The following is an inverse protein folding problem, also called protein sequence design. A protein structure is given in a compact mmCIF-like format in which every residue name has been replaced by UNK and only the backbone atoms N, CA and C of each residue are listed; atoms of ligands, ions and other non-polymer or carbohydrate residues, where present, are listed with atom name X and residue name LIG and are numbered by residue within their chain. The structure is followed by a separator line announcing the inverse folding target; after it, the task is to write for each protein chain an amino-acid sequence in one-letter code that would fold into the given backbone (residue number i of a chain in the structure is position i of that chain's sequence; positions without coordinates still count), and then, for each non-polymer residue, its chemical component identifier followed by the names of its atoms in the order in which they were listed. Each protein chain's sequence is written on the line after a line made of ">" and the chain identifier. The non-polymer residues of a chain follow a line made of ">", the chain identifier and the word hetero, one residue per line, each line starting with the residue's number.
data_IF_040927849845
#
_entry.id   IF_040927849845
#
_cell.length_a   1.000
_cell.length_b   1.000
_cell.length_c   1.000
_cell.angle_alpha   90.00
_cell.angle_beta   90.00
_cell.angle_gamma   90.00
#
_symmetry.space_group_name_H-M   'P 1'
#
loop_
_entity.id
_entity.type
_entity.pdbx_description
1 polymer ?
#
# COMPACT_ATOMS: atom_id res chain seq x y z
N UNK A 1 11.21 -16.40 -12.34
CA UNK A 1 9.87 -16.50 -12.80
C UNK A 1 8.79 -15.30 -12.62
N UNK A 2 8.12 -15.33 -13.46
CA UNK A 2 7.29 -13.98 -13.32
C UNK A 2 5.78 -14.02 -12.78
N UNK A 3 5.02 -13.33 -12.07
CA UNK A 3 3.78 -12.72 -12.02
C UNK A 3 3.10 -12.32 -12.83
N UNK A 4 1.82 -12.39 -13.57
CA UNK A 4 1.32 -12.09 -14.66
C UNK A 4 -0.02 -11.23 -14.14
N UNK A 5 0.15 -10.93 -13.14
CA UNK A 5 -1.40 -10.20 -12.96
C UNK A 5 -1.57 -9.00 -13.20
N UNK A 6 -2.68 -8.54 -13.80
CA UNK A 6 -3.02 -7.04 -14.87
C UNK A 6 -2.98 -6.15 -13.90
N UNK A 7 -3.30 -5.86 -12.70
CA UNK A 7 -2.45 -4.64 -11.44
C UNK A 7 -1.46 -4.40 -11.23
N UNK A 8 -0.79 -5.10 -11.14
CA UNK A 8 1.15 -5.73 -10.87
C UNK A 8 1.52 -5.17 -12.27
N UNK A 9 1.19 -5.74 -13.50
CA UNK A 9 1.56 -5.08 -14.38
C UNK A 9 1.81 -3.98 -15.03
N UNK A 10 0.34 -2.95 -14.65
CA UNK A 10 -0.24 -1.90 -14.89
C UNK A 10 0.37 -1.06 -13.96
N UNK A 11 0.98 -1.34 -12.81
CA UNK A 11 1.72 -0.53 -12.26
C UNK A 11 3.05 -0.62 -12.25
N UNK A 12 3.83 -1.74 -12.83
CA UNK A 12 5.10 -2.42 -13.31
C UNK A 12 5.34 -2.01 -14.76
N UNK A 13 4.85 -0.60 -15.06
CA UNK A 13 4.88 -0.22 -16.81
C UNK A 13 4.48 -1.20 -17.85
N UNK A 14 3.63 -2.29 -17.60
CA UNK A 14 3.23 -3.01 -18.50
C UNK A 14 3.84 -4.58 -18.86
N UNK A 15 4.85 -4.42 -17.50
CA UNK A 15 6.08 -5.57 -17.73
C UNK A 15 5.59 -6.73 -16.45
N UNK A 16 5.64 -8.15 -16.75
CA UNK A 16 5.37 -8.97 -15.62
C UNK A 16 6.46 -8.65 -14.63
N UNK A 17 5.94 -9.17 -13.47
CA UNK A 17 6.82 -9.08 -11.50
C UNK A 17 7.94 -10.14 -11.76
N UNK A 18 8.88 -9.87 -11.70
CA UNK A 18 9.92 -10.88 -11.25
C UNK A 18 9.76 -11.60 -9.78
N UNK A 19 9.28 -12.81 -9.91
CA UNK A 19 9.89 -13.80 -8.35
C UNK A 19 11.23 -13.74 -8.20
N UNK A 20 11.42 -14.10 -7.28
CA UNK A 20 12.36 -14.61 -6.36
C UNK A 20 12.51 -16.27 -6.16
N UNK A 21 13.74 -16.49 -7.40
CA UNK A 21 13.24 -17.86 -8.01
C UNK A 21 15.06 -18.31 -8.01
N UNK A 22 15.52 -18.74 -7.24
CA UNK A 22 16.72 -18.97 -7.07
C UNK A 22 17.32 -20.39 -7.78
N UNK A 23 18.47 -21.15 -8.32
CA UNK A 23 18.72 -22.22 -9.33
C UNK A 23 18.70 -23.08 -7.62
N UNK A 24 18.78 -23.30 -6.40
CA UNK A 24 18.50 -24.13 -5.60
C UNK A 24 17.14 -23.10 -4.62
N UNK A 25 16.45 -24.14 -4.42
CA UNK A 25 15.19 -23.62 -3.47
C UNK A 25 15.72 -23.31 -2.07
N UNK A 26 15.27 -22.21 -1.70
CA UNK A 26 15.40 -21.60 -0.89
C UNK A 26 13.83 -21.30 0.22
N UNK A 27 13.87 -22.60 1.11
CA UNK A 27 12.49 -22.84 1.61
C UNK A 27 12.12 -20.87 2.68
N UNK A 28 10.84 -21.06 2.64
CA UNK A 28 10.40 -19.29 3.05
C UNK A 28 10.43 -18.57 2.16
N UNK A 29 11.37 -18.40 1.13
CA UNK A 29 11.86 -17.41 0.31
C UNK A 29 11.78 -17.83 -1.01
N UNK A 30 11.65 -18.80 -1.95
CA UNK A 30 11.33 -19.25 -3.14
C UNK A 30 10.05 -19.15 -3.54
N UNK A 31 9.72 -17.71 -4.26
CA UNK A 31 8.59 -17.79 -4.88
C UNK A 31 7.25 -16.87 -4.70
N UNK A 32 7.78 -16.81 -3.10
CA UNK A 32 7.29 -15.89 -2.31
C UNK A 32 7.55 -14.42 -1.73
N UNK A 33 8.68 -13.90 -3.15
CA UNK A 33 9.19 -12.61 -2.95
C UNK A 33 9.62 -11.86 -4.10
N UNK A 34 9.60 -10.59 -4.18
CA UNK A 34 9.98 -9.97 -5.45
C UNK A 34 11.54 -10.80 -5.35
N UNK A 35 11.66 -9.93 -6.68
CA UNK A 35 13.23 -10.62 -7.15
C UNK A 35 14.08 -9.67 -7.25
N UNK A 36 14.77 -9.64 -6.31
CA UNK A 36 16.25 -8.78 -6.06
C UNK A 36 17.49 -8.50 -7.42
N UNK A 37 17.36 -9.37 -7.98
CA UNK A 37 18.09 -8.71 -9.27
C UNK A 37 17.86 -8.40 -10.08
N UNK A 38 16.27 -7.42 -9.93
CA UNK A 38 15.61 -6.74 -10.60
C UNK A 38 15.75 -5.68 -9.94
N UNK A 39 16.37 -3.80 -10.43
CA UNK A 39 16.76 -2.99 -9.38
C UNK A 39 15.16 -2.21 -9.32
N UNK A 40 14.21 -2.23 -9.97
CA UNK A 40 12.61 -1.86 -10.01
C UNK A 40 12.51 -2.22 -8.55
N UNK A 41 12.13 -3.36 -8.03
CA UNK A 41 12.21 -4.28 -7.29
C UNK A 41 12.90 -4.21 -5.92
N UNK A 42 14.23 -4.47 -6.40
CA UNK A 42 15.30 -4.82 -4.76
C UNK A 42 15.22 -3.69 -4.15
N UNK A 43 14.50 -2.96 -3.93
CA UNK A 43 13.89 -1.78 -2.45
C UNK A 43 12.54 -1.88 -2.22
N UNK A 44 11.86 -2.90 -2.33
CA UNK A 44 10.67 -3.05 -1.86
C UNK A 44 10.12 -3.80 -0.87
N UNK A 45 9.64 -3.85 -0.33
CA UNK A 45 8.83 -4.49 0.51
C UNK A 45 8.84 -6.00 0.86
N UNK A 46 8.15 -6.34 0.08
CA UNK A 46 8.33 -7.77 -0.39
C UNK A 46 9.69 -8.57 -1.22
N UNK A 47 11.06 -7.89 -0.34
CA UNK A 47 12.15 -8.55 -1.45
C UNK A 47 12.63 -9.64 -0.12
N UNK A 48 13.42 -10.99 -0.71
CA UNK A 48 13.59 -12.34 -0.41
C UNK A 48 14.69 -11.79 0.90
N UNK A 49 15.49 -10.50 0.84
CA UNK A 49 16.36 -10.28 1.86
C UNK A 49 16.05 -8.63 1.79
N UNK A 50 15.95 -7.70 2.89
CA UNK A 50 16.34 -6.45 3.17
C UNK A 50 17.88 -5.75 4.02
N UNK A 51 18.30 -4.62 3.80
CA UNK A 51 19.86 -4.30 4.48
C UNK A 51 19.47 -4.37 5.58
N UNK A 52 20.26 -4.26 6.43
CA UNK A 52 20.33 -4.13 8.05
C UNK A 52 19.84 -2.70 8.15
N UNK A 53 19.22 -2.28 9.01
CA UNK A 53 19.10 -1.25 9.75
C UNK A 53 17.23 -0.99 9.23
N UNK A 54 16.69 0.76 8.65
CA UNK A 54 15.58 1.06 8.26
C UNK A 54 15.80 0.43 6.71
N UNK A 55 14.27 -0.08 6.85
CA UNK A 55 13.21 -0.92 5.06
C UNK A 55 12.22 -0.52 5.51
N UNK A 56 11.99 -0.05 4.13
CA UNK A 56 10.28 0.01 3.54
C UNK A 56 9.16 -0.69 4.52
N UNK A 57 8.42 0.10 5.28
CA UNK A 57 7.18 -0.86 6.13
C UNK A 57 6.00 -0.39 4.95
N UNK A 58 5.98 -0.38 3.95
CA UNK A 58 4.74 0.31 3.03
C UNK A 58 4.56 -0.34 1.60
N UNK A 59 3.91 -1.09 1.60
CA UNK A 59 3.66 -1.92 0.09
C UNK A 59 3.59 -0.43 -1.39
N UNK A 60 4.54 -0.72 -2.23
CA UNK A 60 4.60 -0.15 -3.33
C UNK A 60 3.06 -0.19 -4.21
N UNK A 61 2.94 0.03 -5.28
CA UNK A 61 2.27 0.22 -5.56
C UNK A 61 2.26 -0.92 -6.86
N UNK A 62 3.43 -1.58 -6.65
CA UNK A 62 3.85 -2.98 -8.06
C UNK A 62 3.62 -3.89 -6.57
N UNK A 63 3.39 -3.42 -5.49
CA UNK A 63 2.97 -4.94 -4.26
C UNK A 63 1.58 -4.83 -4.47
N UNK A 64 1.14 -3.85 -4.02
CA UNK A 64 -0.71 -3.79 -4.08
C UNK A 64 -1.19 -4.33 -5.04
N UNK A 65 -0.49 -4.03 -6.54
CA UNK A 65 -1.18 -4.77 -7.89
C UNK A 65 -0.88 -6.32 -7.31
N UNK A 66 -0.05 -6.86 -6.88
CA UNK A 66 0.47 -8.21 -7.02
C UNK A 66 -1.01 -8.70 -5.84
N UNK A 67 -1.13 -8.09 -4.94
CA UNK A 67 -2.17 -8.21 -3.79
C UNK A 67 -3.73 -8.39 -4.12
N UNK A 68 -3.89 -7.11 -5.00
CA UNK A 68 -4.89 -7.29 -5.91
C UNK A 68 -5.42 -8.21 -7.10
N UNK A 69 -4.61 -8.51 -7.76
CA UNK A 69 -4.28 -9.63 -8.76
C UNK A 69 -4.73 -11.43 -7.93
N UNK A 70 -4.40 -10.99 -6.83
CA UNK A 70 -4.18 -12.31 -5.77
C UNK A 70 -5.87 -12.16 -5.04
N UNK A 71 -7.04 -11.29 -5.30
CA UNK A 71 -8.26 -11.20 -4.63
C UNK A 71 -8.12 -10.60 -3.79
N UNK A 72 -7.14 -9.71 -2.90
CA UNK A 72 -6.96 -9.02 -1.83
C UNK A 72 -7.46 -7.63 -2.27
N UNK A 73 -8.77 -6.66 -1.40
CA UNK A 73 -8.77 -5.64 -1.71
C UNK A 73 -7.88 -4.33 -0.59
N UNK A 74 -7.67 -3.29 -1.46
CA UNK A 74 -6.73 -2.24 -0.51
C UNK A 74 -8.11 -1.98 -0.07
N UNK A 75 -7.45 -2.14 1.87
CA UNK A 75 -8.05 -1.19 2.67
C UNK A 75 -8.13 0.48 2.58
N UNK A 76 -9.58 1.20 2.13
CA UNK A 76 -9.63 2.42 1.78
C UNK A 76 -9.31 3.03 3.65
N UNK A 77 -8.93 4.09 3.92
CA UNK A 77 -8.30 4.63 4.75
C UNK A 77 -9.77 5.21 5.68
N UNK A 78 -10.28 4.27 6.63
CA UNK A 78 -11.66 4.74 7.54
C UNK A 78 -11.18 6.23 8.09
N UNK A 79 -11.67 7.04 8.18
CA UNK A 79 -11.13 8.41 8.54
C UNK A 79 -11.53 8.14 9.97
N UNK A 80 -10.31 8.73 11.22
CA UNK A 80 -10.18 8.41 12.60
C UNK A 80 -11.52 8.95 13.17
N UNK A 81 -11.98 8.16 14.39
CA UNK A 81 -13.68 9.03 15.09
C UNK A 81 -13.39 10.38 15.07
N UNK A 82 -12.03 10.85 15.72
CA UNK A 82 -11.38 12.35 16.03
C UNK A 82 -11.88 13.53 15.08
N UNK A 83 -11.33 12.89 13.61
CA UNK A 83 -11.77 13.87 12.74
C UNK A 83 -13.06 13.91 12.40
N UNK A 84 -14.03 13.25 13.02
CA UNK A 84 -15.30 13.37 12.37
C UNK A 84 -15.94 14.23 13.50
N UNK A 85 -15.68 13.78 15.01
CA UNK A 85 -15.99 15.02 16.26
C UNK A 85 -15.27 16.27 16.14
N UNK A 86 -14.12 16.37 15.52
CA UNK A 86 -13.53 17.53 15.55
C UNK A 86 -14.31 18.29 14.10
N UNK A 87 -14.80 18.32 13.14
CA UNK A 87 -15.78 18.32 11.89
C UNK A 87 -16.92 18.73 12.52
N UNK A 88 -17.62 17.79 13.15
CA UNK A 88 -19.00 18.07 13.55
C UNK A 88 -19.21 19.39 15.21
N UNK A 89 -18.06 19.32 15.94
CA UNK A 89 -18.13 20.40 16.78
C UNK A 89 -17.72 21.82 15.64
N UNK A 90 -16.64 21.83 15.02
CA UNK A 90 -16.83 23.05 13.83
C UNK A 90 -17.88 23.83 13.07
N UNK A 91 -18.65 22.69 12.65
CA UNK A 91 -19.79 22.74 12.05
C UNK A 91 -21.12 23.27 13.76
N UNK A 92 -20.46 22.36 14.98
CA UNK A 92 -21.67 23.15 15.75
C UNK A 92 -21.19 24.68 16.08
N UNK A 93 -20.23 24.81 16.54
CA UNK A 93 -20.02 26.13 16.78
C UNK A 93 -20.39 27.16 15.37
N UNK A 94 -20.48 26.94 14.31
CA UNK A 94 -20.62 28.18 13.43
C UNK A 94 -22.00 27.91 13.52
N UNK A 95 -22.97 27.38 13.48
CA UNK A 95 -24.09 26.88 13.79
C UNK A 95 -24.65 28.08 14.90
N UNK A 96 -24.05 27.26 15.91
CA UNK A 96 -24.14 28.71 17.20
C UNK A 96 -24.27 29.86 17.11
N UNK A 97 -23.09 30.13 16.40
CA UNK A 97 -22.58 31.86 15.85
C UNK A 97 -23.56 32.47 15.01
N UNK A 98 -23.88 31.82 14.14
CA UNK A 98 -25.10 31.94 12.84
C UNK A 98 -26.47 32.50 14.12
N UNK A 99 -27.15 31.70 14.72
CA UNK A 99 -28.04 31.57 15.54
C UNK A 99 -27.85 32.71 16.41
N UNK A 100 -27.23 33.09 17.07
CA UNK A 100 -26.44 34.35 17.82
C UNK A 100 -26.90 35.39 17.13
N UNK A 101 -26.19 35.58 15.89
CA UNK A 101 -26.27 36.76 15.32
C UNK A 101 -28.13 37.35 14.72
N UNK A 102 -28.55 35.93 14.56
CA UNK A 102 -29.92 36.39 14.30
C UNK A 102 -31.27 36.75 15.54
N UNK A 103 -30.24 36.63 16.90
CA UNK A 103 -31.27 36.65 17.47
C UNK A 103 -31.00 38.03 18.34
N UNK A 104 -30.26 38.77 17.72
CA UNK A 104 -29.72 40.12 17.92
C UNK A 104 -30.15 41.11 16.74
#
# INVERSE_FOLDING_TARGET
>A
MFFYGAYAMAANGGNPVGLYSPTTWKNGSSVSHLDTDNPVLEAMMMTHAGPDGPSPRVFTAIEVGVLRDLGYTAVTPVPEPETYAMMLAGLGLVGWQVRRRRAA
#
